data_IF_175844650741
#
_entry.id   IF_175844650741
#
_cell.length_a   1.000
_cell.length_b   1.000
_cell.length_c   1.000
_cell.angle_alpha   90.00
_cell.angle_beta   90.00
_cell.angle_gamma   90.00
#
_symmetry.space_group_name_H-M   'P 1'
#
loop_
_entity.id
_entity.type
_entity.pdbx_description
1 polymer ?
#
# COMPACT_ATOMS: atom_id res chain seq x y z
N UNK A 1 -14.16 16.51 0.50
CA UNK A 1 -13.28 17.65 -0.48
C UNK A 1 -13.88 17.82 -1.93
N UNK A 2 -13.94 18.75 -3.29
CA UNK A 2 -14.12 17.93 -4.47
C UNK A 2 -13.04 17.46 -4.85
N UNK A 3 -13.03 16.34 -5.36
CA UNK A 3 -11.67 15.49 -6.04
C UNK A 3 -10.84 16.80 -6.86
N UNK A 4 -11.45 17.47 -7.33
CA UNK A 4 -10.29 18.19 -8.06
C UNK A 4 -9.09 19.09 -7.63
N UNK A 5 -9.54 19.57 -6.40
CA UNK A 5 -8.75 20.35 -5.64
C UNK A 5 -7.34 19.37 -5.02
N UNK A 6 -7.84 17.87 -5.24
CA UNK A 6 -6.28 16.88 -4.69
C UNK A 6 -5.51 16.90 -6.34
N UNK A 7 -5.98 17.67 -7.33
CA UNK A 7 -5.02 17.61 -8.81
C UNK A 7 -3.69 18.78 -8.31
N UNK A 8 -2.58 18.62 -8.97
CA UNK A 8 -1.23 19.34 -9.11
C UNK A 8 -1.43 19.62 -10.77
N UNK A 9 -0.71 21.10 -10.89
CA UNK A 9 -0.13 21.24 -11.82
C UNK A 9 1.47 20.60 -12.70
N UNK A 10 1.38 19.36 -12.43
CA UNK A 10 2.56 18.41 -12.86
C UNK A 10 2.62 17.93 -13.75
N UNK A 11 3.11 17.77 -14.36
CA UNK A 11 3.03 16.62 -15.75
C UNK A 11 3.22 15.56 -15.54
N UNK A 12 1.94 14.48 -15.70
CA UNK A 12 2.22 13.14 -15.51
C UNK A 12 3.11 12.38 -16.10
N UNK A 13 4.20 11.43 -15.63
CA UNK A 13 5.85 11.32 -16.20
C UNK A 13 5.40 9.84 -15.93
N UNK A 14 4.33 9.09 -15.80
CA UNK A 14 4.21 7.30 -16.20
C UNK A 14 4.18 7.13 -17.39
N UNK A 15 4.74 6.01 -17.46
CA UNK A 15 4.22 5.46 -19.22
C UNK A 15 3.09 5.58 -19.73
N UNK A 16 2.35 5.77 -20.80
CA UNK A 16 1.25 6.11 -21.21
C UNK A 16 0.86 4.42 -21.13
N UNK A 17 -0.58 4.28 -20.35
CA UNK A 17 -1.03 3.54 -20.35
C UNK A 17 -0.91 2.28 -18.74
N UNK A 18 -0.08 2.92 -17.89
CA UNK A 18 0.28 2.55 -16.54
C UNK A 18 -1.12 2.45 -15.66
N UNK A 19 -1.05 1.29 -15.33
CA UNK A 19 -1.72 1.53 -13.91
C UNK A 19 -1.65 2.79 -12.89
N UNK A 20 -0.66 2.72 -12.43
CA UNK A 20 -0.46 4.00 -11.65
C UNK A 20 -1.40 4.90 -11.91
N UNK A 21 -1.78 5.52 -13.42
CA UNK A 21 -2.98 6.16 -13.36
C UNK A 21 -4.34 6.22 -12.82
N UNK A 22 -4.73 4.76 -12.80
CA UNK A 22 -5.85 4.25 -12.06
C UNK A 22 -5.75 4.31 -10.83
N UNK A 23 -4.99 3.83 -10.47
CA UNK A 23 -4.42 4.14 -8.92
C UNK A 23 -4.64 5.60 -7.96
N UNK A 24 -4.01 6.10 -9.23
CA UNK A 24 -4.21 7.62 -8.66
C UNK A 24 -5.62 7.96 -8.56
N UNK A 25 -6.54 8.02 -9.37
CA UNK A 25 -7.65 8.04 -9.61
C UNK A 25 -8.53 7.58 -8.49
N UNK A 26 -8.13 6.09 -8.43
CA UNK A 26 -9.00 5.46 -7.01
C UNK A 26 -8.53 6.43 -5.89
N UNK A 27 -7.26 7.32 -5.62
CA UNK A 27 -6.49 7.55 -4.55
C UNK A 27 -7.51 9.01 -4.22
N UNK A 28 -8.02 9.14 -5.03
CA UNK A 28 -8.35 10.57 -5.49
C UNK A 28 -9.75 10.84 -4.79
N UNK A 29 -10.18 9.70 -5.73
CA UNK A 29 -11.74 9.53 -5.12
C UNK A 29 -11.97 9.01 -3.85
N UNK A 30 -11.55 8.22 -2.86
CA UNK A 30 -11.25 7.86 -1.53
C UNK A 30 -10.72 9.04 -1.09
N UNK A 31 -10.28 9.74 -1.10
CA UNK A 31 -9.51 11.21 -0.28
C UNK A 31 -10.98 11.92 -0.54
N UNK A 32 -11.42 12.14 -1.43
CA UNK A 32 -12.36 13.09 -1.65
C UNK A 32 -13.41 13.18 -0.32
N UNK A 33 -13.56 12.43 0.30
CA UNK A 33 -14.60 11.68 1.66
C UNK A 33 -13.99 12.59 2.73
N UNK A 34 -12.36 12.94 2.83
CA UNK A 34 -11.87 13.18 3.77
C UNK A 34 -11.58 15.12 3.53
N UNK A 35 -11.13 16.12 4.92
CA UNK A 35 -10.63 17.12 4.88
C UNK A 35 -9.09 17.52 4.75
N UNK A 36 -8.82 18.07 3.58
CA UNK A 36 -7.50 17.64 3.26
C UNK A 36 -6.20 18.30 4.26
N UNK A 37 -6.86 19.52 5.26
CA UNK A 37 -6.20 19.67 6.58
C UNK A 37 -5.60 18.24 7.24
N UNK A 38 -6.55 17.27 7.22
CA UNK A 38 -6.46 16.22 7.91
C UNK A 38 -5.20 14.78 7.27
N UNK A 39 -5.14 15.31 5.58
CA UNK A 39 -4.41 14.50 5.07
C UNK A 39 -2.71 14.73 5.32
N UNK A 40 -1.98 13.32 5.26
CA UNK A 40 -0.86 13.89 5.32
C UNK A 40 -0.31 12.49 4.09
N UNK A 41 0.54 12.40 3.09
CA UNK A 41 1.51 11.46 2.46
C UNK A 41 3.21 11.51 2.85
N UNK A 42 3.47 10.25 2.93
CA UNK A 42 4.72 9.87 2.74
C UNK A 42 4.81 8.48 1.60
N UNK A 43 5.89 9.35 0.78
CA UNK A 43 6.47 8.05 -0.14
C UNK A 43 7.46 7.81 0.07
N UNK A 44 8.21 6.92 -0.83
CA UNK A 44 9.64 6.36 -1.11
C UNK A 44 9.53 6.66 -2.62
N UNK A 45 11.04 5.61 -2.88
CA UNK A 45 11.43 6.26 -4.30
C UNK A 45 10.98 4.64 -4.91
N UNK A 46 10.54 5.49 -6.39
CA UNK A 46 9.85 3.95 -7.34
C UNK A 46 8.94 4.97 -8.17
N UNK A 47 7.95 4.18 -8.90
CA UNK A 47 7.30 4.54 -9.87
C UNK A 47 6.38 4.84 -8.90
N UNK A 48 5.72 4.51 -7.82
CA UNK A 48 4.22 4.87 -7.17
C UNK A 48 5.13 6.38 -6.38
N UNK A 49 6.22 6.02 -6.02
CA UNK A 49 6.51 7.61 -5.30
C UNK A 49 6.61 8.54 -5.90
N UNK A 50 6.30 9.09 -7.83
CA UNK A 50 5.62 10.46 -8.08
C UNK A 50 4.15 10.63 -7.89
N UNK A 51 3.48 9.71 -7.02
CA UNK A 51 2.46 10.47 -6.42
C UNK A 51 2.50 11.20 -5.64
N UNK A 52 3.51 11.47 -5.29
CA UNK A 52 3.64 12.74 -4.43
C UNK A 52 3.68 14.17 -5.39
N UNK A 53 4.18 13.88 -6.59
CA UNK A 53 4.21 15.15 -7.28
C UNK A 53 2.38 15.51 -7.98
N UNK A 54 1.97 14.33 -7.99
CA UNK A 54 0.93 14.41 -8.67
C UNK A 54 -1.02 14.06 -7.50
N UNK A 55 -0.49 14.66 -6.69
CA UNK A 55 -1.83 14.74 -5.12
C UNK A 55 -1.52 15.85 -4.42
N UNK A 56 -2.28 16.66 -4.47
CA UNK A 56 -2.21 17.85 -3.75
C UNK A 56 -2.40 17.45 -2.39
N UNK A 57 -1.70 16.80 -1.72
CA UNK A 57 -1.57 17.10 -0.13
C UNK A 57 0.04 17.19 0.59
N UNK A 58 -0.02 17.79 2.22
CA UNK A 58 0.99 18.22 2.22
C UNK A 58 1.39 16.45 2.56
N UNK A 59 3.16 16.48 2.59
CA UNK A 59 3.55 14.91 2.28
C UNK A 59 5.32 15.40 2.93
N UNK A 60 5.86 14.36 2.47
CA UNK A 60 7.10 13.89 2.70
C UNK A 60 7.35 12.76 1.55
N UNK A 61 8.71 13.35 0.64
CA UNK A 61 8.91 11.96 -0.24
C UNK A 61 10.44 11.72 -0.03
N UNK A 62 10.71 10.91 0.84
CA UNK A 62 11.47 9.75 1.14
C UNK A 62 12.49 8.95 0.92
N UNK A 63 13.22 8.35 1.56
CA UNK A 63 14.36 7.44 0.88
C UNK A 63 13.47 6.00 0.53
N UNK A 64 14.18 5.26 -0.14
CA UNK A 64 14.03 4.01 -0.73
C UNK A 64 13.35 3.27 0.40
N UNK A 65 12.69 2.35 0.54
CA UNK A 65 12.66 1.51 1.66
C UNK A 65 11.94 2.16 3.18
N UNK A 66 12.36 3.50 2.78
CA UNK A 66 11.89 4.12 4.56
C UNK A 66 10.51 5.20 4.44
N UNK A 67 9.30 4.91 4.30
CA UNK A 67 8.21 5.84 4.14
C UNK A 67 7.56 5.23 5.36
N UNK A 68 7.64 3.59 5.78
CA UNK A 68 7.06 3.58 6.78
C UNK A 68 7.36 4.18 8.34
N UNK A 69 8.39 4.32 8.47
CA UNK A 69 9.15 4.61 9.81
C UNK A 69 8.84 6.54 9.53
N UNK A 70 8.43 7.01 8.68
CA UNK A 70 8.84 8.56 8.26
C UNK A 70 7.33 8.50 8.94
N UNK A 71 6.31 7.94 7.98
CA UNK A 71 4.82 7.74 8.57
C UNK A 71 4.18 7.40 9.76
N UNK A 72 5.46 6.82 10.64
CA UNK A 72 5.09 6.75 12.19
C UNK A 72 5.80 7.65 12.76
N UNK A 73 6.63 7.99 12.59
CA UNK A 73 7.17 9.48 12.92
C UNK A 73 6.18 11.05 12.35
N UNK A 74 5.42 10.76 11.84
CA UNK A 74 4.30 12.09 11.62
C UNK A 74 3.07 11.67 12.35
N UNK A 75 2.57 10.01 12.75
CA UNK A 75 1.31 10.00 13.60
C UNK A 75 1.63 10.16 14.65
N UNK A 76 2.98 9.45 15.13
CA UNK A 76 3.60 10.29 16.78
C UNK A 76 3.24 11.79 17.15
N UNK A 77 3.79 12.54 15.87
CA UNK A 77 3.85 13.95 15.93
C UNK A 77 2.27 14.87 15.77
N UNK A 78 1.75 14.24 15.54
CA UNK A 78 0.22 14.47 15.21
C UNK A 78 -0.52 13.20 15.21
N UNK A 79 -1.15 12.52 15.66
CA UNK A 79 -2.02 11.46 15.88
C UNK A 79 -3.86 11.81 15.12
N UNK A 80 -3.89 13.07 14.95
CA UNK A 80 -5.09 13.42 14.30
C UNK A 80 -5.11 13.28 12.99
N UNK A 81 -3.84 13.05 12.05
CA UNK A 81 -3.98 13.02 10.94
C UNK A 81 -4.41 11.81 10.34
N UNK A 82 -4.95 12.10 8.70
CA UNK A 82 -5.12 10.40 8.31
C UNK A 82 -3.44 10.49 7.35
N UNK A 83 -3.09 9.32 7.92
CA UNK A 83 -1.46 9.42 7.00
C UNK A 83 -1.57 8.26 6.59
N UNK A 84 -0.86 8.73 5.29
CA UNK A 84 -1.17 7.29 4.17
C UNK A 84 0.68 7.02 3.74
N UNK A 85 0.98 6.00 3.43
CA UNK A 85 2.16 5.34 3.21
C UNK A 85 2.30 5.05 1.95
N UNK A 86 3.00 5.18 0.77
CA UNK A 86 2.89 5.08 -0.56
C UNK A 86 4.55 4.07 -0.31
N UNK A 87 3.95 2.71 -1.40
CA UNK A 87 5.28 2.17 -0.91
C UNK A 87 5.26 0.89 -2.37
N UNK A 88 6.15 0.62 -3.16
CA UNK A 88 6.39 -0.34 -3.95
C UNK A 88 6.78 -1.69 -2.97
N UNK A 89 6.34 -3.19 -4.05
CA UNK A 89 6.46 -4.44 -3.24
C UNK A 89 7.71 -4.43 -3.50
N UNK A 90 9.03 -3.95 -4.00
CA UNK A 90 10.44 -3.97 -3.70
C UNK A 90 10.55 -3.04 -2.91
N UNK A 91 10.26 -1.83 -2.85
CA UNK A 91 10.62 -1.29 -1.51
C UNK A 91 10.73 -1.20 -0.02
N UNK A 92 9.34 -2.13 -0.28
CA UNK A 92 8.75 -2.69 1.13
C UNK A 92 9.38 -3.92 1.95
N UNK A 93 9.42 -4.87 0.63
CA UNK A 93 9.68 -6.23 1.00
C UNK A 93 11.21 -6.14 0.91
N UNK A 94 11.98 -5.47 0.39
CA UNK A 94 13.25 -5.60 0.56
C UNK A 94 13.82 -4.37 1.99
N UNK A 95 14.19 -3.60 1.82
CA UNK A 95 14.85 -2.65 2.81
C UNK A 95 13.59 -2.07 3.70
N UNK A 96 12.69 -2.43 3.04
CA UNK A 96 11.22 -1.65 4.12
C UNK A 96 10.77 -2.79 5.43
N UNK A 97 11.09 -4.28 5.28
CA UNK A 97 10.39 -5.90 5.39
C UNK A 97 10.13 -5.11 7.32
N UNK A 98 11.58 -5.05 7.97
CA UNK A 98 11.53 -4.82 9.27
C UNK A 98 10.49 -3.89 9.97
N UNK A 99 10.71 -2.41 8.86
CA UNK A 99 9.46 -1.45 9.38
C UNK A 99 8.18 -2.06 9.34
N UNK A 100 7.81 -2.99 8.19
CA UNK A 100 6.38 -3.42 8.18
C UNK A 100 5.77 -4.43 9.46
N UNK A 101 6.46 -5.40 9.49
CA UNK A 101 6.83 -5.84 10.57
C UNK A 101 5.81 -5.49 12.09
N UNK A 102 7.10 -4.35 12.08
CA UNK A 102 7.04 -3.53 13.28
C UNK A 102 5.69 -2.45 13.28
N UNK A 103 5.15 -2.34 12.66
CA UNK A 103 4.11 -1.39 12.28
C UNK A 103 2.86 -1.97 12.62
N UNK A 104 2.99 -3.72 11.93
CA UNK A 104 2.19 -4.49 12.40
C UNK A 104 2.07 -4.70 13.93
N UNK A 105 3.44 -4.87 14.92
CA UNK A 105 3.34 -5.02 16.19
C UNK A 105 2.58 -3.80 17.06
N UNK A 106 3.22 -2.37 16.46
CA UNK A 106 2.62 -1.50 17.13
C UNK A 106 1.31 -0.86 16.90
N UNK A 107 0.68 -1.10 15.88
CA UNK A 107 -0.33 -0.99 15.46
C UNK A 107 -0.86 0.61 15.22
N UNK A 108 0.13 1.78 14.89
CA UNK A 108 0.21 2.74 14.31
C UNK A 108 -1.55 3.27 13.78
N UNK A 109 -2.05 4.58 13.38
CA UNK A 109 -2.97 4.57 13.29
C UNK A 109 -2.82 5.27 11.86
N UNK A 110 -2.56 4.49 10.94
CA UNK A 110 -2.05 4.28 9.27
C UNK A 110 -2.00 3.56 8.28
N UNK A 111 -2.16 4.20 7.44
CA UNK A 111 -3.22 3.45 6.31
C UNK A 111 -1.26 3.09 5.44
N UNK A 112 -0.97 1.98 4.87
CA UNK A 112 -0.35 1.32 4.02
C UNK A 112 -0.64 1.26 2.38
N UNK A 113 -0.11 1.42 1.74
CA UNK A 113 -0.93 1.77 0.25
C UNK A 113 0.27 1.02 -0.57
N UNK A 114 0.09 -0.03 -1.22
CA UNK A 114 1.65 -0.75 -1.54
C UNK A 114 1.30 -0.54 -2.95
N UNK A 115 1.72 -0.57 -4.03
CA UNK A 115 1.98 -0.83 -5.27
C UNK A 115 2.56 -2.13 -6.00
N UNK A 116 1.68 -3.21 -5.68
CA UNK A 116 2.82 -3.96 -6.35
C UNK A 116 2.46 -4.80 -7.64
N UNK A 117 3.32 -4.70 -8.38
CA UNK A 117 3.95 -4.86 -9.85
C UNK A 117 4.97 -5.62 -10.16
N UNK A 118 5.36 -6.47 -9.18
CA UNK A 118 6.42 -7.71 -9.28
C UNK A 118 7.69 -7.21 -9.67
N UNK A 119 8.22 -6.03 -9.30
CA UNK A 119 9.31 -5.45 -10.32
C UNK A 119 9.94 -4.28 -9.84
N UNK A 120 11.46 -4.13 -9.91
CA UNK A 120 11.30 -3.01 -9.60
C UNK A 120 11.58 -1.92 -11.04
N UNK A 121 10.45 -1.56 -10.97
CA UNK A 121 9.96 -0.70 -12.95
C UNK A 121 10.92 0.56 -12.90
N UNK A 122 10.83 1.56 -12.02
CA UNK A 122 11.62 2.42 -12.30
C UNK A 122 13.17 2.26 -12.40
N UNK A 123 14.19 1.55 -11.71
CA UNK A 123 15.61 1.12 -12.03
C UNK A 123 15.27 0.33 -13.26
N UNK A 124 14.71 -0.05 -14.16
CA UNK A 124 15.02 -1.03 -15.18
C UNK A 124 14.38 -2.56 -15.15
N UNK A 125 13.96 -3.12 -14.08
CA UNK A 125 13.01 -3.80 -14.23
C UNK A 125 13.75 -5.42 -13.41
N UNK A 126 14.19 -4.83 -12.66
CA UNK A 126 15.24 -6.07 -11.35
C UNK A 126 14.03 -6.71 -10.98
N UNK A 127 14.32 -7.90 -10.40
CA UNK A 127 13.19 -8.76 -9.49
C UNK A 127 13.10 -8.21 -7.98
N UNK A 128 11.66 -8.06 -7.43
CA UNK A 128 11.55 -7.78 -6.21
C UNK A 128 11.05 -9.16 -5.31
N UNK A 129 11.16 -9.18 -3.92
CA UNK A 129 10.94 -10.11 -3.43
C UNK A 129 9.50 -10.77 -3.41
N UNK A 130 8.47 -10.30 -4.23
CA UNK A 130 7.11 -10.87 -4.79
C UNK A 130 7.16 -10.85 -6.22
N UNK A 131 8.25 -10.66 -7.12
CA UNK A 131 8.63 -11.64 -8.31
C UNK A 131 8.65 -13.22 -8.22
N UNK A 132 7.66 -13.21 -9.34
CA UNK A 132 7.36 -15.02 -9.71
C UNK A 132 9.12 -15.66 -9.80
N UNK A 133 9.48 -17.00 -9.53
CA UNK A 133 10.09 -17.89 -9.97
C UNK A 133 10.60 -17.72 -11.95
N UNK A 134 11.36 -17.60 -12.16
CA UNK A 134 11.58 -17.41 -13.60
C UNK A 134 11.23 -16.37 -14.72
N UNK A 135 11.09 -15.37 -13.54
CA UNK A 135 10.93 -13.76 -14.22
C UNK A 135 12.34 -13.31 -14.74
N UNK A 136 12.09 -12.58 -15.79
CA UNK A 136 13.24 -12.56 -16.86
C UNK A 136 13.16 -10.98 -17.03
N UNK A 137 14.05 -9.98 -17.28
CA UNK A 137 14.67 -8.93 -17.82
C UNK A 137 15.81 -8.53 -18.04
N UNK A 138 16.23 -7.96 -18.84
CA UNK A 138 17.95 -7.52 -19.32
C UNK A 138 18.41 -7.50 -17.93
N UNK A 139 17.71 -6.82 -17.16
CA UNK A 139 18.77 -6.56 -16.01
C UNK A 139 18.71 -7.14 -14.63
N UNK A 140 17.84 -8.54 -14.68
CA UNK A 140 17.83 -9.25 -13.87
C UNK A 140 17.86 -10.86 -14.63
N UNK A 141 18.88 -11.20 -14.32
CA UNK A 141 19.58 -12.56 -14.83
C UNK A 141 18.92 -13.71 -16.10
N UNK A 142 19.11 -12.85 -17.10
CA UNK A 142 19.03 -12.90 -18.55
C UNK A 142 18.60 -14.70 -19.22
N UNK A 143 19.62 -15.09 -18.92
CA UNK A 143 19.18 -16.68 -19.11
C UNK A 143 18.40 -17.65 -18.11
N UNK A 144 19.07 -17.61 -16.54
CA UNK A 144 18.32 -18.17 -15.40
C UNK A 144 16.61 -17.75 -15.45
N UNK A 145 16.45 -16.26 -15.19
CA UNK A 145 15.24 -15.57 -14.54
C UNK A 145 15.74 -16.00 -12.86
N UNK A 146 15.05 -15.16 -12.50
CA UNK A 146 14.50 -15.00 -10.59
C UNK A 146 14.43 -16.25 -10.24
N UNK A 147 15.46 -17.25 -9.35
CA UNK A 147 15.38 -18.03 -8.93
C UNK A 147 15.34 -18.38 -7.59
N UNK A 148 14.86 -17.32 -7.00
CA UNK A 148 14.10 -17.64 -5.26
C UNK A 148 12.77 -17.65 -5.43
N UNK A 149 12.30 -18.00 -4.05
CA UNK A 149 10.68 -17.73 -3.83
C UNK A 149 10.24 -16.90 -3.66
N UNK A 150 9.08 -16.39 -4.18
CA UNK A 150 8.75 -15.17 -3.76
C UNK A 150 8.15 -14.73 -2.61
N UNK A 151 8.08 -14.12 -1.72
CA UNK A 151 7.38 -14.00 -0.45
C UNK A 151 5.80 -13.48 -0.83
N UNK A 152 5.09 -14.29 0.31
CA UNK A 152 3.39 -14.04 0.35
C UNK A 152 2.96 -12.76 1.08
N UNK A 153 2.95 -11.73 0.84
CA UNK A 153 3.12 -10.61 1.78
C UNK A 153 1.90 -10.58 2.61
N UNK A 154 0.65 -11.24 2.29
CA UNK A 154 -0.76 -11.29 3.06
C UNK A 154 -0.37 -12.01 4.62
N UNK A 155 0.42 -13.05 4.07
CA UNK A 155 0.56 -14.33 5.21
C UNK A 155 1.82 -13.21 6.57
N UNK A 156 2.89 -12.59 5.82
CA UNK A 156 3.42 -11.89 6.19
C UNK A 156 2.82 -10.55 7.46
N UNK A 157 1.84 -10.11 6.95
CA UNK A 157 1.04 -8.84 7.34
C UNK A 157 0.29 -10.14 8.62
N UNK A 158 -0.48 -10.92 8.34
CA UNK A 158 -1.46 -11.92 8.94
C UNK A 158 -0.43 -12.01 10.73
N UNK A 159 1.13 -12.65 10.30
CA UNK A 159 1.65 -12.72 11.24
C UNK A 159 2.65 -12.31 12.24
N UNK A 160 2.61 -10.57 11.19
CA UNK A 160 2.68 -9.41 12.02
C UNK A 160 1.66 -8.28 12.74
N UNK A 161 0.29 -9.55 12.85
CA UNK A 161 -0.67 -8.90 13.90
C UNK A 161 -0.88 -7.60 12.77
N UNK A 162 -0.76 -7.45 12.01
CA UNK A 162 -1.65 -5.88 11.05
C UNK A 162 -3.21 -6.75 11.32
N UNK A 163 -3.63 -5.20 11.64
CA UNK A 163 -4.85 -4.96 11.91
C UNK A 163 -6.16 -4.54 10.78
N UNK A 164 -5.66 -4.34 9.71
CA UNK A 164 -6.39 -4.51 8.81
C UNK A 164 -6.02 -4.84 7.40
N UNK A 165 -6.00 -5.89 6.81
CA UNK A 165 -5.20 -6.39 5.32
C UNK A 165 -6.42 -6.60 4.48
N UNK A 166 -5.88 -6.19 3.20
CA UNK A 166 -6.67 -5.81 2.15
C UNK A 166 -5.93 -6.17 0.76
N UNK A 167 -6.84 -6.79 -0.45
CA UNK A 167 -5.89 -6.61 -1.44
C UNK A 167 -7.02 -6.08 -2.58
N UNK A 168 -6.30 -4.93 -3.77
CA UNK A 168 -7.01 -4.67 -4.69
C UNK A 168 -6.43 -4.70 -5.99
N UNK A 169 -6.93 -4.24 -7.06
CA UNK A 169 -6.84 -4.43 -8.89
C UNK A 169 -6.67 -3.22 -8.77
N UNK A 170 -5.43 -2.58 -9.45
CA UNK A 170 -5.57 -1.69 -9.61
C UNK A 170 -6.62 -0.99 -10.81
N UNK A 171 -7.02 -1.84 -11.81
CA UNK A 171 -7.97 -1.92 -12.57
C UNK A 171 -9.41 -1.41 -12.05
N UNK A 172 -9.73 -1.77 -11.12
CA UNK A 172 -11.08 -1.71 -10.57
C UNK A 172 -11.18 -0.46 -9.52
N UNK A 173 -10.95 1.21 -10.66
CA UNK A 173 -11.02 2.09 -9.72
C UNK A 173 -12.27 1.87 -8.31
N UNK A 174 -13.34 1.84 -8.80
CA UNK A 174 -14.19 1.97 -7.56
C UNK A 174 -14.10 1.08 -6.60
N UNK A 175 -13.55 -0.19 -6.54
CA UNK A 175 -13.34 -1.00 -6.04
C UNK A 175 -12.40 -0.69 -4.88
N UNK A 176 -11.41 0.06 -5.68
CA UNK A 176 -9.89 0.05 -5.05
C UNK A 176 -10.34 1.10 -3.95
N UNK A 177 -11.04 1.98 -4.82
CA UNK A 177 -11.56 3.45 -3.62
C UNK A 177 -11.92 3.25 -2.43
N UNK A 178 -13.17 2.16 -2.94
CA UNK A 178 -13.92 1.98 -1.06
C UNK A 178 -13.29 1.21 -0.96
N UNK A 179 -12.26 0.25 -0.68
CA UNK A 179 -11.36 -0.59 -0.20
C UNK A 179 -10.73 0.98 0.68
N UNK A 180 -10.03 1.33 0.12
CA UNK A 180 -8.72 2.70 0.57
C UNK A 180 -9.55 3.45 1.87
N UNK A 181 -10.82 4.30 1.28
CA UNK A 181 -11.37 4.43 2.58
C UNK A 181 -11.74 3.89 3.23
N UNK A 182 -12.61 2.39 3.15
CA UNK A 182 -12.39 1.48 4.77
C UNK A 182 -11.28 1.58 5.12
N UNK A 183 -10.28 1.53 4.56
CA UNK A 183 -8.63 1.68 5.36
C UNK A 183 -8.13 2.44 6.10
N UNK A 184 -8.55 3.72 5.58
CA UNK A 184 -8.32 5.23 6.26
C UNK A 184 -8.98 5.36 7.67
N UNK A 185 -10.60 4.60 7.27
CA UNK A 185 -11.65 5.15 8.25
C UNK A 185 -11.13 3.41 9.27
N UNK A 186 -10.32 2.40 9.57
CA UNK A 186 -9.43 1.81 10.61
C UNK A 186 -8.60 2.08 11.43
N UNK A 187 -9.16 2.22 12.70
CA UNK A 187 -8.11 3.06 13.74
C UNK A 187 -7.37 1.92 13.96
N UNK A 188 -6.16 1.83 13.33
CA UNK A 188 -4.75 1.01 13.27
C UNK A 188 -4.23 0.92 12.22
N UNK A 189 -3.37 0.01 12.01
CA UNK A 189 -2.58 0.21 10.98
C UNK A 189 -3.17 -0.75 9.75
N UNK A 190 -3.60 -0.12 8.72
CA UNK A 190 -3.78 -0.90 7.41
C UNK A 190 -3.09 -1.19 6.29
N UNK A 191 -2.82 -2.02 6.06
CA UNK A 191 -2.43 -2.62 4.73
C UNK A 191 -2.97 -2.63 3.49
N UNK A 192 -3.04 -1.97 2.31
CA UNK A 192 -3.41 -2.33 1.10
C UNK A 192 -2.82 -2.63 0.03
N UNK A 193 -2.56 -3.48 -0.32
CA UNK A 193 -1.89 -4.64 -1.69
C UNK A 193 -2.85 -4.27 -2.83
N UNK A 194 -2.50 -3.57 -3.54
CA UNK A 194 -2.44 -3.49 -4.94
C UNK A 194 -1.94 -3.76 -6.07
N UNK A 195 -2.56 -4.77 -6.73
CA UNK A 195 -2.09 -5.58 -7.77
C UNK A 195 -2.18 -4.76 -9.19
N UNK A 196 -0.70 -4.41 -9.99
CA UNK A 196 -0.97 -3.73 -11.10
C UNK A 196 0.33 -4.82 -11.87
N UNK A 197 0.27 -4.42 -12.94
CA UNK A 197 1.14 -4.56 -13.93
C UNK A 197 2.04 -3.31 -14.08
N UNK A 198 2.92 -3.86 -14.58
CA UNK A 198 4.23 -2.96 -15.53
C UNK A 198 4.37 -3.25 -16.81
N UNK A 199 3.70 -2.45 -17.35
CA UNK A 199 3.31 -2.63 -18.77
C UNK A 199 4.73 -2.73 -19.72
N UNK A 200 6.08 -2.04 -18.94
CA UNK A 200 7.32 -2.30 -19.84
C UNK A 200 7.84 -4.10 -19.62
N UNK A 201 8.16 -4.26 -18.09
CA UNK A 201 8.89 -5.13 -17.49
C UNK A 201 7.88 -6.67 -17.02
N UNK A 202 6.59 -6.33 -16.43
CA UNK A 202 6.01 -7.46 -16.03
C UNK A 202 4.70 -7.22 -16.89
N UNK A 203 4.17 -7.09 -17.83
CA UNK A 203 3.12 -6.92 -18.40
C UNK A 203 2.33 -8.27 -18.02
N UNK A 204 3.05 -9.32 -17.63
CA UNK A 204 2.29 -10.36 -17.81
C UNK A 204 1.24 -10.86 -16.40
N UNK A 205 1.41 -9.89 -15.81
CA UNK A 205 0.17 -9.15 -14.59
C UNK A 205 -1.35 -8.94 -15.14
N UNK A 206 -1.06 -8.72 -16.09
CA UNK A 206 -2.73 -8.52 -16.84
C UNK A 206 -3.22 -9.84 -17.17
N UNK A 207 -2.88 -10.46 -17.68
CA UNK A 207 -3.38 -12.26 -17.79
C UNK A 207 -3.79 -12.81 -16.01
N UNK A 208 -3.53 -12.52 -14.85
CA UNK A 208 -3.79 -12.64 -13.67
C UNK A 208 -5.52 -12.30 -13.43
N UNK A 209 -5.67 -11.15 -14.23
CA UNK A 209 -6.96 -10.71 -13.55
C UNK A 209 -8.49 -11.53 -14.00
N UNK A 210 -7.98 -12.55 -14.72
CA UNK A 210 -8.82 -13.72 -14.82
C UNK A 210 -9.08 -14.81 -13.19
N UNK A 211 -8.06 -14.65 -12.75
CA UNK A 211 -8.26 -15.39 -11.24
C UNK A 211 -8.78 -14.42 -10.04
N UNK A 212 -8.82 -13.17 -10.73
CA UNK A 212 -9.39 -12.52 -9.65
C UNK A 212 -10.72 -11.88 -9.20
N UNK A 213 -11.33 -12.42 -7.97
CA UNK A 213 -12.54 -12.84 -7.32
C UNK A 213 -12.77 -12.13 -5.99
N UNK A 214 -14.06 -11.15 -5.79
CA UNK A 214 -13.82 -10.57 -5.15
C UNK A 214 -14.82 -11.12 -3.71
N UNK A 215 -14.02 -11.02 -2.50
CA UNK A 215 -14.69 -11.36 -1.21
C UNK A 215 -15.28 -10.80 -0.30
N UNK A 216 -16.28 -11.14 0.55
CA UNK A 216 -17.14 -10.48 1.55
C UNK A 216 -15.70 -9.65 2.81
N UNK A 217 -15.79 -8.74 3.69
CA UNK A 217 -15.48 -8.26 4.24
C UNK A 217 -15.18 -9.18 5.67
N UNK A 218 -13.99 -10.06 5.91
CA UNK A 218 -13.75 -10.85 6.89
C UNK A 218 -13.02 -10.60 7.96
N UNK A 219 -13.10 -10.81 9.26
CA UNK A 219 -12.68 -10.76 10.26
C UNK A 219 -11.94 -12.20 11.01
N UNK A 220 -12.33 -12.91 10.55
CA UNK A 220 -12.28 -14.58 11.04
C UNK A 220 -10.89 -14.64 10.62
N UNK A 221 -9.34 -14.45 10.90
CA UNK A 221 -8.17 -15.23 11.12
C UNK A 221 -7.64 -16.32 10.12
N UNK A 222 -8.57 -17.66 10.86
CA UNK A 222 -8.09 -18.50 10.23
C UNK A 222 -8.84 -18.77 8.19
N UNK A 223 -9.54 -17.60 8.41
CA UNK A 223 -10.33 -17.69 6.85
C UNK A 223 -9.50 -16.71 5.82
N UNK A 224 -8.97 -15.88 6.58
CA UNK A 224 -7.67 -14.88 6.16
C UNK A 224 -7.11 -15.43 5.98
N UNK A 225 -6.31 -16.52 6.44
CA UNK A 225 -4.72 -17.37 6.18
C UNK A 225 -5.14 -18.34 5.00
N UNK A 226 -6.44 -19.05 5.24
CA UNK A 226 -6.68 -19.75 3.74
C UNK A 226 -6.88 -18.99 2.44
N UNK A 227 -7.26 -17.69 2.65
CA UNK A 227 -7.51 -16.60 1.45
C UNK A 227 -6.03 -16.04 1.05
N UNK A 228 -5.30 -15.95 2.30
CA UNK A 228 -3.47 -15.78 1.50
C UNK A 228 -2.83 -17.31 1.15
N UNK A 229 -3.66 -18.38 1.21
CA UNK A 229 -2.97 -19.48 0.44
C UNK A 229 -3.66 -19.87 -0.68
N UNK A 230 -4.71 -19.29 -1.25
CA UNK A 230 -5.08 -19.17 -2.53
C UNK A 230 -4.27 -19.00 -3.64
N UNK A 231 -3.20 -18.28 -3.47
CA UNK A 231 -2.20 -17.39 -4.62
C UNK A 231 -0.61 -17.30 -3.58
N UNK A 232 -0.16 -18.26 -4.06
CA UNK A 232 1.45 -18.01 -3.91
C UNK A 232 2.61 -16.83 -4.06
N UNK A 233 1.56 -16.11 -5.00
CA UNK A 233 2.59 -14.70 -5.90
C UNK A 233 3.70 -15.69 -7.24
N UNK A 234 3.61 -17.28 -7.14
CA UNK A 234 4.43 -17.54 -8.15
C UNK A 234 3.68 -18.51 -8.99
N UNK A 235 2.72 -19.25 -8.53
CA UNK A 235 2.01 -19.36 -9.62
C UNK A 235 1.36 -18.89 -10.63
N UNK A 236 0.52 -19.37 -11.79
CA UNK A 236 0.09 -19.22 -13.14
C UNK A 236 -1.09 -19.28 -12.93
N UNK A 237 -1.71 -20.71 -11.71
CA UNK A 237 -2.92 -20.87 -11.54
C UNK A 237 -3.10 -20.39 -10.12
N UNK A 238 -4.66 -21.06 -9.70
CA UNK A 238 -4.91 -20.35 -8.57
C UNK A 238 -6.28 -19.63 -8.79
N UNK A 239 -6.37 -19.02 -7.42
CA UNK A 239 -7.69 -17.59 -7.23
C UNK A 239 -6.72 -16.41 -6.34
N UNK A 240 -7.14 -15.43 -6.76
CA UNK A 240 -6.51 -14.18 -6.40
C UNK A 240 -7.54 -13.28 -5.54
N UNK A 241 -8.19 -13.72 -4.50
CA UNK A 241 -8.73 -12.70 -3.52
C UNK A 241 -8.76 -11.84 -3.36
N UNK A 242 -9.84 -10.55 -3.60
CA UNK A 242 -9.54 -9.27 -3.57
C UNK A 242 -10.66 -8.72 -2.49
N UNK A 243 -10.52 -7.82 -2.08
CA UNK A 243 -11.29 -6.71 -0.70
C UNK A 243 -10.76 -7.21 0.16
N UNK A 244 -11.33 -6.83 1.89
CA UNK A 244 -10.87 -7.03 3.07
C UNK A 244 -10.43 -8.69 3.35
N UNK A 245 -9.24 -8.98 3.29
CA UNK A 245 -8.97 -10.13 3.75
C UNK A 245 -9.08 -10.68 5.25
N UNK A 246 -8.89 -9.65 5.86
CA UNK A 246 -8.90 -9.49 7.40
C UNK A 246 -8.88 -8.25 7.68
N UNK A 247 -9.48 -8.09 8.70
CA UNK A 247 -9.96 -6.72 9.97
C UNK A 247 -9.98 -7.08 11.07
N UNK A 248 -9.58 -6.44 12.17
CA UNK A 248 -9.54 -6.77 13.71
C UNK A 248 -9.56 -5.28 13.92
N UNK A 249 -10.19 -4.77 15.45
CA UNK A 249 -10.34 -3.82 16.42
C UNK A 249 -9.52 -4.16 17.30
N UNK A 250 -8.22 -3.22 17.69
CA UNK A 250 -7.66 -3.32 18.70
C UNK A 250 -7.12 -2.02 19.44
N UNK A 251 -6.48 -2.11 20.22
CA UNK A 251 -6.13 -0.88 20.80
C UNK A 251 -4.74 -0.35 20.02
N UNK A 252 -4.62 0.88 19.19
CA UNK A 252 -3.80 1.40 18.65
C UNK A 252 -2.11 1.68 19.37
N UNK A 253 -1.58 2.69 19.19
CA UNK A 253 -0.14 2.75 20.04
C UNK A 253 -0.67 4.14 20.41
N UNK A 254 -1.40 4.64 20.23
CA UNK A 254 -1.98 5.90 20.60
C UNK A 254 -2.78 5.65 21.96
N UNK A 255 -3.46 4.86 21.88
CA UNK A 255 -4.11 4.38 23.03
C UNK A 255 -3.26 3.54 24.69
N UNK A 256 -1.72 3.12 24.01
CA UNK A 256 -1.07 2.76 24.91
C UNK A 256 -0.07 3.70 25.44
N UNK A 257 -0.16 4.89 24.94
CA UNK A 257 0.91 6.00 25.09
C UNK A 257 -0.03 7.20 25.29
N UNK A 258 0.19 7.36 26.80
CA UNK A 258 -0.60 8.71 27.64
C UNK A 258 -0.53 10.11 26.82
N UNK A 259 0.80 10.18 26.54
CA UNK A 259 1.12 11.87 25.37
C UNK A 259 1.04 11.99 24.42
N UNK A 260 0.66 10.38 23.72
CA UNK A 260 -0.43 10.75 22.41
C UNK A 260 -1.60 10.63 22.48
N UNK A 261 -2.68 9.85 23.55
CA UNK A 261 -3.34 10.09 23.76
C UNK A 261 -3.99 11.55 23.93
N UNK A 262 -3.22 12.25 24.73
CA UNK A 262 -3.24 13.47 25.03
C UNK A 262 -2.69 14.36 23.93
N UNK A 263 -1.95 14.01 22.91
CA UNK A 263 -2.34 14.96 21.67
C UNK A 263 -3.57 14.61 20.94
N UNK A 264 -3.93 13.38 20.96
CA UNK A 264 -5.12 13.73 19.57
C UNK A 264 -6.32 13.90 20.31
N UNK A 265 -6.36 14.30 21.53
CA UNK A 265 -7.57 15.26 22.22
C UNK A 265 -7.70 16.50 22.01
N UNK A 266 -6.59 17.14 21.58
CA UNK A 266 -5.84 18.59 20.90
C UNK A 266 -7.01 18.66 19.55
N UNK A 267 -6.86 18.09 18.44
CA UNK A 267 -7.36 17.91 17.50
C UNK A 267 -6.01 18.46 16.05
N UNK A 268 -6.80 18.41 15.15
CA UNK A 268 -4.87 18.68 13.95
C UNK A 268 -4.62 20.28 14.18
N UNK A 269 -4.91 21.09 14.49
CA UNK A 269 -4.69 22.73 14.73
C UNK A 269 -3.01 22.53 15.58
N UNK A 270 -2.43 22.90 14.65
CA UNK A 270 -0.82 23.19 14.39
C UNK A 270 -0.75 24.82 15.33
N UNK A 271 -1.94 25.84 15.05
CA UNK A 271 -1.77 27.27 15.02
C UNK A 271 -2.04 27.60 16.76
N UNK A 272 -2.95 26.65 17.66
CA UNK A 272 -3.13 27.03 18.87
C UNK A 272 -2.19 26.09 19.90
N UNK A 273 -1.00 26.24 19.48
CA UNK A 273 0.10 25.82 20.62
C UNK A 273 0.46 26.95 21.93
#
# INVERSE_FOLDING_TARGET
MKKENLNTNYGITWCPGCPNYLILESVKQALSNFKHEELCMVTDIGCHGKTFDYLNISGIYGLHGRALPTALGITLGNPNLNVLAFMGDGALYSEGIGHFIHAGRFNPNLTLIVHDNQSFSLTTGQATPTSQKGFKTKANYPELGEFNNPFNPIRIALASNVSFIARCNARDIKHTAEIIEKAINHRGFSYVEIIQDCIIFNPEMNNKDKMMYKVEDNSDKKIAEKLADEWDYNSKMGKIPLGVLYREKKPILADKWPQLSKLEKKGVGWVKR
#
